data_IF_388078471497
#
_entry.id   IF_388078471497
#
_cell.length_a   1.000
_cell.length_b   1.000
_cell.length_c   1.000
_cell.angle_alpha   90.00
_cell.angle_beta   90.00
_cell.angle_gamma   90.00
#
_symmetry.space_group_name_H-M   'P 1'
#
loop_
_entity.id
_entity.type
_entity.pdbx_description
1 polymer ?
#
# COMPACT_ATOMS: atom_id res chain seq x y z
N UNK A 1 0.90 0.61 -8.62
CA UNK A 1 0.02 1.55 -8.38
C UNK A 1 -1.59 1.28 -7.63
N UNK A 2 -0.83 1.80 -6.26
CA UNK A 2 -1.77 1.43 -5.22
C UNK A 2 -2.29 3.73 -4.82
N UNK A 3 -1.57 4.43 -4.92
CA UNK A 3 -1.67 5.37 -4.66
C UNK A 3 -2.50 6.76 -5.84
N UNK A 4 -2.78 5.78 -7.02
CA UNK A 4 -3.44 6.22 -8.17
C UNK A 4 -4.70 5.76 -7.98
N UNK A 5 -5.22 4.90 -7.39
CA UNK A 5 -6.50 4.40 -6.91
C UNK A 5 -7.45 4.95 -6.20
N UNK A 6 -6.58 5.83 -5.01
CA UNK A 6 -6.75 6.32 -4.09
C UNK A 6 -7.39 7.52 -4.36
N UNK A 7 -6.90 7.90 -5.71
CA UNK A 7 -7.33 9.41 -6.25
C UNK A 7 -8.34 9.47 -7.46
N UNK A 8 -8.95 8.27 -7.67
CA UNK A 8 -10.13 8.09 -8.44
C UNK A 8 -10.84 7.45 -7.69
N UNK A 9 -11.87 7.88 -8.10
CA UNK A 9 -13.37 7.46 -7.30
C UNK A 9 -13.86 5.81 -7.05
N UNK A 10 -12.63 5.12 -7.59
CA UNK A 10 -12.47 3.77 -6.99
C UNK A 10 -12.13 3.50 -5.92
N UNK A 11 -12.67 2.83 -4.45
CA UNK A 11 -12.34 2.32 -3.28
C UNK A 11 -11.30 1.03 -3.47
N UNK A 12 -11.41 0.37 -5.38
CA UNK A 12 -10.23 -0.86 -4.77
C UNK A 12 -9.48 -0.90 -5.79
N UNK A 13 -8.53 -1.67 -5.72
CA UNK A 13 -7.21 -1.81 -6.88
C UNK A 13 -7.44 -3.53 -6.90
N UNK A 14 -6.73 -3.54 -8.06
CA UNK A 14 -6.31 -4.76 -8.25
C UNK A 14 -4.88 -4.85 -8.30
N UNK A 15 -4.12 -5.85 -7.88
CA UNK A 15 -2.56 -6.26 -7.57
C UNK A 15 -2.13 -7.99 -8.25
N UNK A 16 -1.82 -7.80 -9.02
CA UNK A 16 -0.64 -9.22 -9.18
C UNK A 16 0.18 -9.38 -7.96
N UNK A 17 0.28 -10.65 -7.18
CA UNK A 17 0.77 -10.88 -6.35
C UNK A 17 0.98 -12.17 -6.11
N UNK A 18 2.38 -13.22 -6.55
CA UNK A 18 2.50 -14.48 -6.44
C UNK A 18 2.00 -15.42 -7.52
N UNK A 19 1.44 -14.53 -8.61
CA UNK A 19 0.80 -15.18 -9.54
C UNK A 19 -0.42 -14.92 -9.70
N UNK A 20 -0.97 -15.20 -8.61
CA UNK A 20 -2.26 -14.23 -8.53
C UNK A 20 -3.27 -13.02 -8.50
N UNK A 21 -4.42 -12.54 -8.49
CA UNK A 21 -4.31 -11.32 -8.77
C UNK A 21 -5.68 -11.32 -7.91
N UNK A 22 -5.01 -10.21 -6.71
CA UNK A 22 -5.84 -10.05 -5.64
C UNK A 22 -6.75 -8.78 -5.98
N UNK A 23 -8.19 -8.27 -5.79
CA UNK A 23 -8.65 -7.80 -5.66
C UNK A 23 -8.65 -6.54 -4.15
N UNK A 24 -8.21 -5.90 -3.69
CA UNK A 24 -8.38 -4.90 -2.09
C UNK A 24 -9.23 -3.64 -2.04
N UNK A 25 -10.06 -3.97 -0.98
CA UNK A 25 -10.31 -2.67 -1.17
C UNK A 25 -9.67 -1.80 -0.12
N UNK A 26 -9.56 -0.43 -0.04
CA UNK A 26 -8.76 0.34 0.48
C UNK A 26 -9.40 1.31 1.02
N UNK A 27 -11.00 0.91 1.34
CA UNK A 27 -11.41 1.65 2.77
C UNK A 27 -11.22 0.55 3.95
N UNK A 28 -11.89 -0.63 3.65
CA UNK A 28 -12.12 -1.84 4.85
C UNK A 28 -10.26 -2.43 4.62
N UNK A 29 -9.45 -1.84 3.60
CA UNK A 29 -7.80 -2.81 3.77
C UNK A 29 -7.89 -3.60 3.78
N UNK A 30 -8.83 -4.38 3.38
CA UNK A 30 -8.70 -6.03 2.72
C UNK A 30 -8.78 -6.63 1.50
N UNK A 31 -8.37 -7.76 0.98
CA UNK A 31 -8.99 -8.14 -0.09
C UNK A 31 -8.42 -9.81 -0.49
N UNK A 32 -9.14 -10.15 -1.39
CA UNK A 32 -9.19 -11.49 -1.65
C UNK A 32 -8.42 -11.62 -3.05
N UNK A 33 -7.54 -13.13 -2.94
CA UNK A 33 -7.13 -13.53 -4.20
C UNK A 33 -8.26 -14.07 -5.26
N UNK A 34 -8.34 -13.80 -6.51
CA UNK A 34 -9.48 -14.17 -7.50
C UNK A 34 -9.29 -16.06 -7.81
N UNK A 35 -8.02 -16.36 -8.09
CA UNK A 35 -8.02 -17.45 -8.12
C UNK A 35 -7.55 -18.62 -6.41
N UNK A 36 -6.97 -17.80 -5.55
CA UNK A 36 -7.36 -18.92 -4.55
C UNK A 36 -8.22 -18.97 -3.82
N UNK A 37 -9.07 -18.17 -3.51
CA UNK A 37 -9.81 -16.85 -2.51
C UNK A 37 -9.19 -16.86 -1.41
N UNK A 38 -7.27 -16.53 -1.02
CA UNK A 38 -6.89 -16.10 -0.39
C UNK A 38 -7.23 -14.82 0.51
N UNK A 39 -6.98 -14.73 1.61
CA UNK A 39 -8.08 -13.51 1.98
C UNK A 39 -6.57 -12.64 2.82
N UNK A 40 -6.22 -10.85 2.46
CA UNK A 40 -5.04 -10.47 2.89
C UNK A 40 -5.49 -9.16 3.19
N UNK A 41 -5.09 -8.56 4.05
CA UNK A 41 -4.91 -7.22 5.06
C UNK A 41 -3.98 -6.29 4.67
N UNK A 42 -4.34 -5.49 4.21
CA UNK A 42 -3.33 -4.28 3.83
C UNK A 42 -2.82 -3.56 4.77
N UNK A 43 -1.42 -3.55 5.44
CA UNK A 43 -1.06 -2.27 6.82
C UNK A 43 -0.63 -1.46 6.16
N UNK A 44 -0.69 -0.14 6.27
CA UNK A 44 0.52 0.69 5.72
C UNK A 44 1.60 0.71 6.72
N UNK A 45 2.58 0.93 6.98
CA UNK A 45 3.82 0.68 7.24
C UNK A 45 4.02 2.40 6.88
N UNK A 46 4.20 3.16 7.77
CA UNK A 46 5.02 4.35 7.57
C UNK A 46 6.27 4.10 8.00
N UNK A 47 7.29 4.01 7.09
CA UNK A 47 8.31 4.44 7.99
C UNK A 47 8.70 5.50 7.86
N UNK A 48 8.97 5.50 9.45
CA UNK A 48 9.32 7.55 9.85
C UNK A 48 10.23 7.89 9.57
N UNK A 49 10.25 8.86 8.88
CA UNK A 49 11.23 9.55 8.87
C UNK A 49 11.39 10.19 9.83
N UNK A 50 11.58 9.93 11.12
CA UNK A 50 12.32 10.60 12.82
C UNK A 50 13.28 11.74 12.57
N UNK A 51 13.15 12.55 12.34
CA UNK A 51 14.02 13.45 12.20
C UNK A 51 13.75 13.04 14.06
N UNK A 52 15.42 12.72 14.75
CA UNK A 52 15.73 12.51 15.94
C UNK A 52 15.70 11.34 16.46
N UNK A 53 15.52 10.18 15.76
CA UNK A 53 16.82 8.84 16.47
C UNK A 53 16.79 8.00 15.37
N UNK A 54 18.00 7.73 14.93
CA UNK A 54 18.12 6.58 14.12
C UNK A 54 17.49 5.95 13.28
N UNK A 55 16.43 6.39 12.45
CA UNK A 55 15.69 5.65 11.04
C UNK A 55 16.56 5.03 10.02
N UNK A 56 16.07 4.38 9.74
CA UNK A 56 16.72 3.71 8.45
C UNK A 56 16.74 5.04 6.96
N UNK A 57 17.61 5.17 5.97
CA UNK A 57 17.47 5.55 5.25
C UNK A 57 16.37 5.88 4.38
N UNK A 58 16.09 6.63 3.64
CA UNK A 58 14.99 6.54 2.60
C UNK A 58 16.02 6.39 1.08
N UNK A 59 16.10 5.59 0.93
CA UNK A 59 16.43 5.73 -0.62
C UNK A 59 16.28 6.49 -1.32
N UNK A 60 17.74 6.60 -1.60
CA UNK A 60 17.94 8.46 -2.21
C UNK A 60 17.14 9.29 -3.50
N UNK A 61 16.27 7.81 -4.17
CA UNK A 61 15.25 8.48 -5.39
C UNK A 61 13.96 8.57 -5.07
N UNK A 62 13.30 8.96 -3.21
CA UNK A 62 12.56 9.02 -2.97
C UNK A 62 12.11 10.24 -2.30
N UNK A 63 11.17 10.99 -2.49
CA UNK A 63 10.64 12.17 -1.10
C UNK A 63 10.31 12.08 -0.21
N UNK A 64 10.99 12.98 0.71
CA UNK A 64 9.92 12.61 2.37
C UNK A 64 8.25 13.10 2.37
N UNK A 65 7.57 12.43 2.53
CA UNK A 65 5.91 12.84 2.47
C UNK A 65 6.00 14.42 3.18
N UNK A 66 5.28 15.05 2.56
CA UNK A 66 4.96 16.26 3.25
C UNK A 66 3.92 16.49 4.77
N UNK A 67 4.35 16.54 5.58
CA UNK A 67 3.26 16.75 6.28
C UNK A 67 1.78 17.84 6.62
N UNK A 68 0.80 17.15 7.11
CA UNK A 68 -0.25 17.91 6.87
C UNK A 68 -0.31 19.81 7.34
#
# INVERSE_FOLDING_TARGET
MIQEAYRKDEPTVQVCLRGDVFVIDLITKTGSGQRTGEHITLSRNWMVSSTDQAGIPLPGNWEPMAAP
#
